data_IF_003182322654
#
_entry.id   IF_003182322654
#
_cell.length_a   1.000
_cell.length_b   1.000
_cell.length_c   1.000
_cell.angle_alpha   90.00
_cell.angle_beta   90.00
_cell.angle_gamma   90.00
#
_symmetry.space_group_name_H-M   'P 1'
#
loop_
_entity.id
_entity.type
_entity.pdbx_description
1 polymer ?
#
# COMPACT_ATOMS: atom_id res chain seq x y z
N UNK A 1 9.87 -10.27 9.76
CA UNK A 1 10.46 -8.97 10.20
C UNK A 1 10.23 -7.85 9.78
N UNK A 2 9.26 -7.08 10.55
CA UNK A 2 9.47 -5.46 10.06
C UNK A 2 10.77 -5.05 10.63
N UNK A 3 11.44 -4.11 9.56
CA UNK A 3 12.25 -3.26 9.44
C UNK A 3 12.03 -2.20 10.93
N UNK A 4 13.54 -1.80 10.93
CA UNK A 4 13.61 -0.55 12.00
C UNK A 4 12.71 0.55 11.61
N UNK A 5 11.98 1.20 12.21
CA UNK A 5 11.93 2.59 12.06
C UNK A 5 12.92 3.81 11.93
N UNK A 6 13.73 3.16 12.54
CA UNK A 6 14.46 4.45 13.46
C UNK A 6 15.60 4.87 11.94
N UNK A 7 15.61 3.42 10.75
CA UNK A 7 16.26 3.67 9.80
C UNK A 7 15.49 4.01 8.81
N UNK A 8 16.51 4.54 7.54
CA UNK A 8 15.61 5.15 6.65
C UNK A 8 15.84 3.80 5.39
N UNK A 9 14.55 4.49 4.50
CA UNK A 9 14.07 3.05 3.98
C UNK A 9 15.10 2.34 2.90
N UNK A 10 15.85 3.01 2.28
CA UNK A 10 16.67 2.55 1.43
C UNK A 10 17.43 1.60 2.16
N UNK A 11 18.02 1.98 3.43
CA UNK A 11 19.06 0.92 4.46
C UNK A 11 18.03 -0.72 4.39
N UNK A 12 16.86 -0.36 4.74
CA UNK A 12 15.80 -1.53 5.31
C UNK A 12 15.76 -2.36 3.65
N UNK A 13 15.72 -1.99 2.72
CA UNK A 13 15.60 -1.86 0.76
C UNK A 13 16.58 -3.21 1.04
N UNK A 14 17.77 -2.13 0.95
CA UNK A 14 19.33 -2.95 0.51
C UNK A 14 19.47 -4.26 1.69
N UNK A 15 19.62 -4.43 2.99
CA UNK A 15 19.62 -5.18 3.04
C UNK A 15 18.82 -6.61 3.20
N UNK A 16 17.31 -6.09 2.80
CA UNK A 16 16.43 -7.19 2.53
C UNK A 16 16.80 -7.71 0.82
N UNK A 17 16.90 -7.07 0.27
CA UNK A 17 17.91 -7.64 -1.29
C UNK A 17 18.81 -7.88 -1.33
N UNK A 18 19.51 -7.69 -0.73
CA UNK A 18 20.81 -8.65 -0.23
C UNK A 18 20.50 -10.00 0.33
N UNK A 19 19.66 -10.49 1.08
CA UNK A 19 19.36 -11.61 1.86
C UNK A 19 18.40 -12.55 0.89
N UNK A 20 17.46 -11.46 -0.11
CA UNK A 20 16.65 -12.58 -0.74
C UNK A 20 17.51 -12.33 -2.39
N UNK A 21 18.58 -12.10 -2.78
CA UNK A 21 19.51 -12.33 -3.88
C UNK A 21 20.32 -14.14 -3.56
N UNK A 22 20.39 -13.98 -2.10
CA UNK A 22 20.94 -15.45 -1.56
C UNK A 22 19.69 -16.83 -1.83
N UNK A 23 18.68 -16.16 -2.58
CA UNK A 23 18.29 -17.50 -2.62
C UNK A 23 17.34 -17.60 -4.22
N UNK A 24 17.62 -16.14 -5.05
CA UNK A 24 16.99 -15.54 -5.78
C UNK A 24 18.37 -14.57 -6.45
N UNK A 25 18.91 -15.22 -7.46
CA UNK A 25 20.45 -14.69 -8.24
C UNK A 25 19.83 -13.41 -8.88
N UNK A 26 18.12 -13.80 -9.58
CA UNK A 26 17.43 -13.09 -10.64
C UNK A 26 16.39 -12.71 -9.88
N UNK A 27 15.98 -11.40 -9.30
CA UNK A 27 14.69 -11.05 -8.82
C UNK A 27 14.06 -9.64 -8.90
N UNK A 28 12.99 -9.07 -9.92
CA UNK A 28 12.62 -7.92 -9.49
C UNK A 28 11.95 -7.53 -8.21
N UNK A 29 11.75 -6.49 -7.85
CA UNK A 29 10.68 -6.31 -6.14
C UNK A 29 9.62 -5.40 -6.68
N UNK A 30 8.83 -5.57 -5.73
CA UNK A 30 7.48 -5.03 -5.14
C UNK A 30 7.86 -4.60 -3.74
N UNK A 31 7.56 -3.28 -3.41
CA UNK A 31 7.93 -3.00 -2.00
C UNK A 31 6.64 -3.35 -1.66
N UNK A 32 6.30 -3.55 -0.11
CA UNK A 32 4.66 -4.15 0.59
C UNK A 32 4.99 -3.31 1.82
N UNK A 33 4.04 -1.88 1.43
CA UNK A 33 3.51 -1.13 2.47
C UNK A 33 2.45 -2.13 3.22
N UNK A 34 2.95 -3.03 3.84
CA UNK A 34 1.54 -3.76 4.66
C UNK A 34 0.58 -3.28 6.48
N UNK A 35 2.18 -3.32 7.42
CA UNK A 35 1.46 -2.52 8.14
C UNK A 35 0.93 -1.76 8.52
N UNK A 36 -0.15 -1.45 9.47
CA UNK A 36 -1.32 -0.42 9.64
C UNK A 36 -1.87 0.00 8.40
N UNK A 37 -2.54 1.43 8.29
CA UNK A 37 -2.75 2.02 7.20
C UNK A 37 -1.99 2.78 6.34
N UNK A 38 -1.81 2.16 5.47
CA UNK A 38 -0.57 2.67 4.15
C UNK A 38 -1.45 4.29 3.68
N UNK A 39 -2.31 4.34 3.99
CA UNK A 39 -3.27 5.77 3.41
C UNK A 39 -3.28 6.53 4.17
N UNK A 40 -2.92 6.35 5.22
CA UNK A 40 -3.76 7.31 6.36
C UNK A 40 -2.95 8.41 6.72
N UNK A 41 -2.38 9.61 5.67
CA UNK A 41 -1.21 10.66 5.48
C UNK A 41 -1.86 11.49 4.54
N UNK A 42 -1.14 12.85 4.77
CA UNK A 42 -1.66 14.29 3.34
C UNK A 42 -0.98 13.42 2.32
N UNK A 43 -1.22 13.16 1.30
CA UNK A 43 -0.40 13.17 -0.03
C UNK A 43 0.87 13.36 -0.16
N UNK A 44 1.51 13.87 0.31
CA UNK A 44 2.92 14.99 0.38
C UNK A 44 3.71 13.85 0.99
N UNK A 45 3.01 13.63 2.63
CA UNK A 45 4.25 12.51 3.26
C UNK A 45 3.85 11.27 2.62
N UNK A 46 2.93 10.59 1.94
CA UNK A 46 2.66 9.66 1.59
C UNK A 46 3.72 9.12 0.17
N UNK A 47 3.65 10.51 -0.85
CA UNK A 47 5.01 10.80 -1.62
C UNK A 47 6.51 10.73 -0.96
N UNK A 48 6.55 11.21 -0.31
CA UNK A 48 7.93 11.10 0.72
C UNK A 48 8.26 9.70 0.95
N UNK A 49 7.52 8.93 1.17
CA UNK A 49 7.44 7.39 1.34
C UNK A 49 7.53 6.54 0.46
N UNK A 50 6.88 6.64 -0.52
CA UNK A 50 6.45 5.62 -1.58
C UNK A 50 7.80 5.99 -2.86
N UNK A 51 8.05 7.14 -3.03
CA UNK A 51 9.21 7.47 -4.16
C UNK A 51 10.65 7.27 -3.91
N UNK A 52 10.99 7.35 -2.73
CA UNK A 52 12.58 6.46 -2.68
C UNK A 52 12.49 5.55 -2.92
N UNK A 53 11.28 4.48 -2.94
CA UNK A 53 11.01 2.89 -2.89
C UNK A 53 11.54 2.36 -4.35
N UNK A 54 10.48 3.45 -5.15
CA UNK A 54 10.46 3.58 -6.35
C UNK A 54 11.54 3.91 -7.49
N UNK A 55 12.59 4.56 -6.58
CA UNK A 55 14.05 4.65 -7.23
C UNK A 55 14.88 3.93 -7.13
N UNK A 56 14.57 2.69 -6.72
CA UNK A 56 15.49 1.79 -6.13
C UNK A 56 15.29 0.72 -7.33
N UNK A 57 16.98 0.19 -7.19
CA UNK A 57 16.96 -0.50 -8.68
C UNK A 57 16.25 -1.79 -8.85
N UNK A 58 15.96 -2.01 -9.62
CA UNK A 58 14.88 -3.50 -9.61
C UNK A 58 13.24 -3.52 -8.90
N UNK A 59 12.95 -2.46 -8.33
CA UNK A 59 11.58 -2.60 -8.18
C UNK A 59 10.79 -1.81 -8.87
N UNK A 60 9.79 -2.44 -10.04
CA UNK A 60 9.10 -2.11 -10.59
C UNK A 60 7.05 -2.12 -10.14
N UNK A 61 7.41 -1.75 -8.83
CA UNK A 61 6.02 -1.64 -8.14
C UNK A 61 5.82 -1.39 -6.77
N UNK A 62 4.96 -1.34 -6.20
CA UNK A 62 4.29 -1.58 -4.77
C UNK A 62 3.26 -2.10 -4.90
N UNK A 63 3.13 -2.69 -3.42
CA UNK A 63 1.91 -3.50 -2.63
C UNK A 63 1.12 -2.38 -1.75
N UNK A 64 0.02 -2.02 -1.63
CA UNK A 64 -0.09 -1.41 -0.36
C UNK A 64 -1.69 -1.42 0.05
N UNK A 65 -1.33 -1.74 1.65
CA UNK A 65 -2.61 -2.55 2.38
C UNK A 65 -2.94 -0.84 3.10
N UNK A 66 -4.32 -0.66 3.27
CA UNK A 66 -5.12 -0.24 3.72
C UNK A 66 -6.45 -0.30 4.06
N UNK A 67 -7.12 0.85 4.57
CA UNK A 67 -8.37 1.38 4.89
C UNK A 67 -9.56 1.89 3.33
N UNK A 68 -10.34 0.92 3.78
CA UNK A 68 -11.31 1.88 2.80
C UNK A 68 -12.10 3.17 3.38
N UNK A 69 -12.07 3.35 4.22
CA UNK A 69 -12.36 5.30 4.85
C UNK A 69 -10.85 5.81 4.82
N UNK A 70 -9.88 5.79 4.55
CA UNK A 70 -8.46 6.30 4.45
C UNK A 70 -8.21 6.44 2.81
N UNK A 71 -9.38 6.75 1.80
CA UNK A 71 -9.10 6.66 0.59
C UNK A 71 -9.91 8.23 0.27
N UNK A 72 -9.38 9.53 0.21
CA UNK A 72 -9.85 10.83 0.06
C UNK A 72 -9.17 11.02 -1.42
N UNK A 73 -10.03 11.44 -2.64
CA UNK A 73 -9.39 12.14 -3.89
C UNK A 73 -8.34 12.12 -3.92
N UNK A 74 -7.61 13.09 -3.34
CA UNK A 74 -6.10 13.45 -3.60
C UNK A 74 -5.41 12.20 -3.41
N UNK A 75 -5.68 11.30 -2.95
CA UNK A 75 -4.88 10.08 -2.22
C UNK A 75 -5.24 9.41 -3.57
N UNK A 76 -6.41 9.02 -4.01
CA UNK A 76 -6.88 7.64 -5.00
C UNK A 76 -6.35 9.09 -6.42
N UNK A 77 -6.09 9.83 -6.60
CA UNK A 77 -5.26 10.24 -7.56
C UNK A 77 -4.22 10.43 -7.75
N UNK A 78 -3.63 10.24 -7.07
CA UNK A 78 -1.78 10.13 -6.82
C UNK A 78 -1.78 8.52 -7.10
N UNK A 79 -2.61 7.50 -6.52
CA UNK A 79 -2.37 6.05 -6.49
C UNK A 79 -3.02 6.13 -8.31
N UNK A 80 -3.57 7.04 -8.95
CA UNK A 80 -3.59 6.63 -10.15
C UNK A 80 -2.65 7.19 -11.06
N UNK A 81 -2.07 7.68 -10.27
CA UNK A 81 -0.63 8.29 -11.14
C UNK A 81 0.48 7.18 -10.92
N UNK A 82 0.51 6.82 -9.92
CA UNK A 82 1.19 5.45 -9.38
C UNK A 82 1.30 4.37 -10.72
N UNK A 83 -0.27 3.79 -10.79
CA UNK A 83 -0.74 3.25 -11.36
C UNK A 83 -0.27 2.84 -12.77
N UNK A 84 -0.26 4.47 -13.18
CA UNK A 84 0.11 4.21 -14.80
C UNK A 84 1.64 4.03 -14.97
N UNK A 85 2.73 4.60 -14.00
CA UNK A 85 3.94 4.27 -14.20
C UNK A 85 4.51 3.00 -13.49
N UNK A 86 3.80 2.33 -12.73
CA UNK A 86 4.16 0.94 -11.98
C UNK A 86 3.29 0.38 -11.55
N UNK A 87 3.91 -1.04 -11.26
CA UNK A 87 2.89 -2.33 -11.09
C UNK A 87 1.92 -1.55 -9.52
N UNK A 88 0.53 -1.07 -9.51
CA UNK A 88 0.39 -1.35 -8.48
C UNK A 88 -0.51 -2.04 -8.08
N UNK A 89 -1.11 -2.65 -5.99
CA UNK A 89 -1.89 -3.09 -6.01
C UNK A 89 -1.94 -2.46 -4.65
N UNK A 90 -3.46 -2.81 -4.69
CA UNK A 90 -4.26 -1.87 -3.50
C UNK A 90 -5.16 -2.82 -2.53
N UNK A 91 -4.74 -3.51 -1.44
CA UNK A 91 -5.02 -4.35 -0.53
C UNK A 91 -6.34 -3.64 0.12
N UNK A 92 -7.50 -3.39 0.14
CA UNK A 92 -8.54 -3.20 0.59
C UNK A 92 -9.01 -3.66 1.89
N UNK A 93 -8.65 -3.79 3.58
CA UNK A 93 -9.00 -4.12 4.57
C UNK A 93 -10.66 -4.41 4.81
N UNK A 94 -10.88 -5.48 4.47
CA UNK A 94 -12.76 -5.36 4.82
C UNK A 94 -12.92 -6.31 5.84
N UNK A 95 -12.54 -7.25 6.41
CA UNK A 95 -12.21 -8.22 7.25
C UNK A 95 -13.92 -9.40 7.57
N UNK A 96 -15.05 -8.34 7.41
CA UNK A 96 -16.02 -9.09 7.66
C UNK A 96 -16.99 -8.61 6.69
N UNK A 97 -18.08 -9.23 5.72
CA UNK A 97 -19.02 -8.65 4.87
C UNK A 97 -20.38 -8.89 6.07
N UNK A 98 -20.39 -8.73 7.46
CA UNK A 98 -21.55 -8.89 7.99
C UNK A 98 -21.46 -7.28 9.12
N UNK A 99 -22.43 -6.02 8.31
CA UNK A 99 -22.66 -5.19 9.62
C UNK A 99 -22.01 -5.79 11.17
N UNK A 100 -22.76 -6.82 11.50
CA UNK A 100 -23.33 -7.10 12.80
C UNK A 100 -21.71 -7.77 13.58
N UNK A 101 -20.91 -7.91 13.14
CA UNK A 101 -19.81 -8.51 12.94
C UNK A 101 -18.75 -7.28 13.00
N UNK A 102 -18.79 -6.46 12.34
CA UNK A 102 -18.44 -5.80 12.27
C UNK A 102 -18.41 -4.62 12.84
N UNK A 103 -19.62 -4.08 14.20
CA UNK A 103 -19.75 -3.17 14.94
C UNK A 103 -19.20 -4.12 15.96
N UNK A 104 -19.30 -5.43 16.45
CA UNK A 104 -18.88 -6.36 17.67
C UNK A 104 -17.10 -5.85 18.02
N UNK A 105 -16.55 -6.13 16.39
CA UNK A 105 -15.11 -5.60 16.86
C UNK A 105 -14.63 -4.25 16.84
N UNK A 106 -15.45 -2.90 16.79
CA UNK A 106 -15.48 -1.76 16.59
C UNK A 106 -14.49 -1.60 14.97
N UNK A 107 -15.30 -2.17 13.88
CA UNK A 107 -14.40 -2.04 12.78
C UNK A 107 -14.43 -0.51 12.36
N UNK A 108 -15.07 0.11 12.77
CA UNK A 108 -15.13 1.77 12.38
C UNK A 108 -15.05 2.16 11.19
N UNK A 109 -15.66 1.28 10.19
CA UNK A 109 -16.49 1.63 9.01
C UNK A 109 -17.55 0.87 8.84
N UNK A 110 -18.51 1.48 7.48
CA UNK A 110 -19.09 -0.13 7.13
C UNK A 110 -19.12 -0.33 5.76
N UNK A 111 -20.35 -1.66 5.34
CA UNK A 111 -20.13 -1.98 3.99
C UNK A 111 -20.30 -1.16 2.91
N UNK A 112 -20.81 0.11 2.67
CA UNK A 112 -20.76 1.43 2.12
C UNK A 112 -19.63 2.00 1.73
N UNK A 113 -18.71 2.30 2.55
CA UNK A 113 -17.48 2.68 2.89
C UNK A 113 -16.52 2.11 2.16
N UNK A 114 -16.67 0.65 2.29
CA UNK A 114 -15.58 -0.34 1.15
C UNK A 114 -16.07 -0.57 0.04
N UNK A 115 -17.36 -0.37 -0.25
CA UNK A 115 -18.15 -0.45 -1.58
C UNK A 115 -17.12 0.78 -2.54
N UNK A 116 -17.21 1.78 -1.88
CA UNK A 116 -16.76 3.02 -2.21
C UNK A 116 -15.31 3.44 -2.69
N UNK A 117 -15.00 2.62 -1.63
CA UNK A 117 -12.88 2.65 -2.14
C UNK A 117 -13.10 1.31 -3.16
N UNK A 118 -13.71 0.51 -3.26
CA UNK A 118 -13.37 -0.32 -4.30
C UNK A 118 -13.77 0.94 -5.78
N UNK A 119 -14.69 0.91 -6.10
CA UNK A 119 -15.32 2.12 -6.64
C UNK A 119 -14.55 2.64 -7.29
N UNK A 120 -14.04 3.52 -6.52
CA UNK A 120 -12.95 4.42 -6.66
C UNK A 120 -12.10 4.01 -7.45
N UNK A 121 -11.09 2.84 -6.45
CA UNK A 121 -9.79 2.26 -6.90
C UNK A 121 -10.17 1.72 -8.42
N UNK A 122 -11.20 0.90 -9.03
CA UNK A 122 -11.81 0.40 -9.84
C UNK A 122 -11.54 1.47 -11.14
N UNK A 123 -12.28 2.58 -11.13
CA UNK A 123 -12.43 3.63 -11.69
C UNK A 123 -11.10 4.21 -12.62
N UNK A 124 -9.78 3.84 -11.64
CA UNK A 124 -8.62 3.92 -12.38
C UNK A 124 -7.89 2.90 -12.66
N UNK A 125 -8.63 1.59 -12.85
CA UNK A 125 -7.97 0.18 -13.15
C UNK A 125 -6.90 -0.02 -12.01
N UNK A 126 -6.81 0.13 -10.57
CA UNK A 126 -6.22 -0.31 -9.63
C UNK A 126 -6.32 -1.65 -9.24
N UNK A 127 -5.83 -2.01 -9.51
CA UNK A 127 -6.04 -3.88 -8.66
C UNK A 127 -6.22 -3.80 -7.33
#
# INVERSE_FOLDING_TARGET
FAGNRADPIEVQFQQIKERMHEKWSEGKYIAYFQAFTNTHAPVEVLKEKYEPVLKEEGVIGLSIATRPDCLPDDVVEYLAELNQRTYLWVELGLQTVHQKTSDLINRAHDMQTYYEGVAKLRKHNIN
#
